data_IF_998342480371
#
_entry.id   IF_998342480371
#
_cell.length_a   1.000
_cell.length_b   1.000
_cell.length_c   1.000
_cell.angle_alpha   90.00
_cell.angle_beta   90.00
_cell.angle_gamma   90.00
#
_symmetry.space_group_name_H-M   'P 1'
#
loop_
_entity.id
_entity.type
_entity.pdbx_description
1 polymer ?
#
# COMPACT_ATOMS: atom_id res chain seq x y z
N UNK A 1 -20.42 21.84 -10.27
CA UNK A 1 -20.12 22.30 -9.25
C UNK A 1 -19.62 21.73 -8.32
N UNK A 2 -18.57 21.49 -8.33
CA UNK A 2 -18.12 20.64 -7.08
C UNK A 2 -17.89 21.28 -6.13
N UNK A 3 -18.99 20.97 -4.46
CA UNK A 3 -18.39 21.21 -3.52
C UNK A 3 -17.36 21.74 -2.92
N UNK A 4 -17.73 23.17 -2.39
CA UNK A 4 -16.13 23.46 -1.70
C UNK A 4 -15.65 22.77 -0.69
N UNK A 5 -14.66 21.57 -1.23
CA UNK A 5 -14.06 21.06 -0.10
C UNK A 5 -12.31 21.74 0.49
N UNK A 6 -12.36 21.42 1.54
CA UNK A 6 -11.06 21.90 1.87
C UNK A 6 -9.79 21.72 1.30
N UNK A 7 -8.82 22.82 1.45
CA UNK A 7 -7.79 23.09 0.63
C UNK A 7 -7.18 21.63 0.85
N UNK A 8 -6.58 21.06 -0.06
CA UNK A 8 -6.03 19.64 0.42
C UNK A 8 -4.52 18.99 -1.07
N UNK A 9 -3.62 18.11 -0.70
CA UNK A 9 -2.92 18.24 -1.71
C UNK A 9 -2.27 16.76 -1.82
N UNK A 10 -2.62 15.78 -3.06
CA UNK A 10 -2.67 14.14 -2.65
C UNK A 10 -1.43 13.90 -2.52
N UNK A 11 -1.22 12.90 -1.72
CA UNK A 11 0.04 12.61 -1.38
C UNK A 11 0.60 11.23 -1.93
N UNK A 12 -0.39 10.41 -2.21
CA UNK A 12 0.47 8.80 -3.19
C UNK A 12 -0.85 7.89 -3.67
N UNK A 13 -0.57 6.97 -4.03
CA UNK A 13 -0.96 6.02 -4.96
C UNK A 13 -2.78 5.88 -4.77
N UNK A 14 -3.46 6.33 -5.69
CA UNK A 14 -4.79 6.51 -5.68
C UNK A 14 -5.03 4.46 -5.96
N UNK A 15 -6.22 4.60 -4.73
CA UNK A 15 -7.52 3.29 -5.19
C UNK A 15 -8.41 3.39 -5.52
N UNK A 16 -8.80 3.08 -6.90
CA UNK A 16 -10.45 2.81 -6.80
C UNK A 16 -11.40 1.95 -6.52
N UNK A 17 -12.26 1.84 -6.15
CA UNK A 17 -12.95 0.74 -4.89
C UNK A 17 -14.57 1.05 -5.67
N UNK A 18 -15.25 0.34 -6.12
CA UNK A 18 -17.27 0.33 -7.01
C UNK A 18 -17.05 1.62 -7.20
N UNK A 19 -15.98 2.18 -8.28
CA UNK A 19 -16.01 4.10 -8.80
C UNK A 19 -15.90 4.69 -7.68
N UNK A 20 -15.61 4.78 -6.85
CA UNK A 20 -14.98 5.65 -5.53
C UNK A 20 -13.41 5.89 -5.51
N UNK A 21 -12.95 6.69 -6.06
CA UNK A 21 -11.08 7.24 -6.25
C UNK A 21 -11.14 7.52 -4.46
N UNK A 22 -10.40 6.64 -3.88
CA UNK A 22 -9.41 7.21 -2.92
C UNK A 22 -7.84 7.56 -2.61
N UNK A 23 -7.56 8.57 -2.07
CA UNK A 23 -6.18 8.65 -2.01
C UNK A 23 -5.91 9.78 -0.80
N UNK A 24 -4.37 9.12 -0.38
CA UNK A 24 -4.25 9.88 1.06
C UNK A 24 -3.71 11.72 0.49
N UNK A 25 -4.12 12.27 1.59
CA UNK A 25 -3.92 13.94 1.13
C UNK A 25 -3.36 14.59 2.70
N UNK A 26 -2.80 15.32 2.53
CA UNK A 26 -2.56 16.28 3.18
C UNK A 26 -3.49 17.81 3.93
N UNK A 27 -4.04 17.79 4.59
CA UNK A 27 -5.28 18.71 5.11
C UNK A 27 -3.97 20.14 5.40
N UNK A 28 -4.46 20.76 4.59
CA UNK A 28 -4.09 22.47 4.44
C UNK A 28 -4.67 23.58 5.83
N UNK A 29 -4.25 22.35 7.09
CA UNK A 29 -5.18 23.22 8.37
C UNK A 29 -4.17 24.34 9.07
N UNK A 30 -4.96 25.50 9.22
CA UNK A 30 -4.27 26.77 9.65
C UNK A 30 -4.08 26.43 11.69
N UNK A 31 -3.13 27.14 12.07
CA UNK A 31 -1.67 27.24 11.69
C UNK A 31 -1.19 26.29 11.47
N UNK A 32 -0.20 26.53 10.27
CA UNK A 32 0.94 25.11 10.23
C UNK A 32 1.96 24.84 10.70
N UNK A 33 1.51 24.71 12.15
CA UNK A 33 2.77 24.79 12.74
C UNK A 33 2.73 23.30 14.13
N UNK A 34 1.54 22.63 13.62
CA UNK A 34 1.37 21.70 14.30
C UNK A 34 0.87 20.56 13.10
N UNK A 35 1.43 19.31 13.53
CA UNK A 35 1.63 18.03 12.40
C UNK A 35 0.67 18.45 11.25
N UNK A 36 0.92 18.06 9.59
CA UNK A 36 -0.11 18.47 8.84
C UNK A 36 -0.84 17.10 9.24
N UNK A 37 -2.14 17.02 9.26
CA UNK A 37 -3.24 16.22 9.40
C UNK A 37 -3.15 15.35 7.95
N UNK A 38 -2.76 13.88 8.20
CA UNK A 38 -2.98 13.40 6.49
C UNK A 38 -4.23 12.51 7.22
N UNK A 39 -5.22 12.90 5.86
CA UNK A 39 -6.43 12.08 5.90
C UNK A 39 -6.48 11.08 4.47
N UNK A 40 -7.65 10.30 4.35
CA UNK A 40 -7.91 9.84 3.41
C UNK A 40 -9.06 10.30 2.59
N UNK A 41 -8.86 11.23 1.44
CA UNK A 41 -10.02 11.45 0.42
C UNK A 41 -10.59 10.27 0.00
N UNK A 42 -12.25 10.60 -0.11
CA UNK A 42 -12.36 9.78 -1.33
C UNK A 42 -13.18 10.60 -2.21
N UNK A 43 -13.33 10.33 -3.77
CA UNK A 43 -14.23 10.74 -4.77
C UNK A 43 -15.08 10.20 -5.52
N UNK A 44 -16.24 10.09 -5.30
CA UNK A 44 -17.20 9.52 -6.00
C UNK A 44 -17.82 10.05 -7.67
N UNK A 45 -17.00 9.22 -8.22
CA UNK A 45 -16.69 9.54 -9.53
C UNK A 45 -18.31 9.83 -10.86
N UNK A 46 -19.39 9.44 -9.67
CA UNK A 46 -20.77 9.49 -10.58
C UNK A 46 -21.40 10.30 -9.84
N UNK A 47 -21.36 10.74 -8.35
CA UNK A 47 -21.32 12.04 -8.24
C UNK A 47 -20.76 13.49 -8.17
N UNK A 48 -19.77 13.42 -8.40
CA UNK A 48 -18.43 14.24 -8.50
C UNK A 48 -18.47 14.72 -7.34
N UNK A 49 -18.58 14.03 -5.74
CA UNK A 49 -18.56 14.36 -4.70
C UNK A 49 -17.41 13.75 -3.74
N UNK A 50 -16.60 14.94 -3.10
CA UNK A 50 -15.88 14.58 -2.44
C UNK A 50 -16.18 14.62 -0.94
N UNK A 51 -15.48 13.40 0.11
CA UNK A 51 -15.67 13.39 1.39
C UNK A 51 -13.82 12.98 2.06
N UNK A 52 -14.21 13.61 3.41
CA UNK A 52 -12.88 13.39 4.04
C UNK A 52 -13.16 12.39 4.78
N UNK A 53 -12.51 11.34 5.11
CA UNK A 53 -12.30 10.10 5.75
C UNK A 53 -11.22 10.80 7.07
N UNK A 54 -11.42 10.97 8.21
CA UNK A 54 -10.27 10.82 9.14
C UNK A 54 -9.83 9.81 10.03
N UNK A 55 -8.42 9.53 9.88
CA UNK A 55 -7.82 8.50 10.44
C UNK A 55 -7.61 8.44 11.98
N UNK A 56 -7.19 7.14 12.79
CA UNK A 56 -7.13 6.90 14.05
C UNK A 56 -5.21 7.48 14.56
N UNK A 57 -4.65 7.13 13.41
CA UNK A 57 -3.85 7.57 13.69
C UNK A 57 -3.03 8.46 12.54
N UNK A 58 -2.01 9.70 12.84
CA UNK A 58 -1.84 10.59 11.77
C UNK A 58 -0.42 10.18 11.39
N UNK A 59 0.56 9.32 12.16
CA UNK A 59 1.99 9.44 12.19
C UNK A 59 2.32 8.56 11.48
N UNK A 60 1.65 7.53 10.54
CA UNK A 60 2.42 6.22 9.74
C UNK A 60 1.11 5.69 8.41
N UNK A 61 0.90 6.51 7.46
CA UNK A 61 0.76 5.71 6.14
C UNK A 61 1.87 4.75 5.15
N UNK A 62 0.96 4.21 5.25
CA UNK A 62 2.27 3.13 4.18
C UNK A 62 1.43 2.20 2.74
N UNK A 63 0.26 2.09 3.22
CA UNK A 63 -0.67 1.98 1.68
C UNK A 63 -1.70 1.93 1.80
N UNK A 64 -3.12 2.31 0.49
CA UNK A 64 -4.22 2.14 0.44
C UNK A 64 -4.35 0.69 -0.26
N UNK A 65 -5.39 -0.36 0.29
CA UNK A 65 -5.90 -1.55 0.05
C UNK A 65 -7.43 -1.98 -0.16
N UNK A 66 -7.48 -2.74 -1.10
CA UNK A 66 -8.88 -3.40 -1.13
C UNK A 66 -8.52 -4.68 -0.23
N UNK A 67 -9.46 -4.38 1.11
CA UNK A 67 -9.71 -5.85 1.88
C UNK A 67 -11.05 -6.28 2.00
N UNK A 68 -12.10 -7.53 1.19
CA UNK A 68 -12.71 -8.15 1.30
C UNK A 68 -13.83 -6.94 0.55
N UNK A 69 -13.75 -6.07 -0.29
CA UNK A 69 -13.91 -5.43 -1.18
C UNK A 69 -14.35 -3.53 -1.04
N UNK A 70 -14.08 -3.67 0.55
CA UNK A 70 -13.65 -2.28 1.71
C UNK A 70 -12.29 -1.63 1.67
N UNK A 71 -12.23 -0.76 1.38
CA UNK A 71 -11.07 0.33 1.69
C UNK A 71 -10.19 0.24 2.60
N UNK A 72 -9.34 -0.58 2.80
CA UNK A 72 -7.98 -0.60 3.98
C UNK A 72 -6.90 0.01 4.06
N UNK A 73 -6.20 0.43 4.89
CA UNK A 73 -4.97 1.33 5.32
C UNK A 73 -3.93 0.18 5.78
N UNK A 74 -3.21 -0.50 4.89
CA UNK A 74 -2.02 -1.12 5.49
C UNK A 74 -0.98 -0.47 5.77
N UNK A 75 -0.30 -1.23 7.07
CA UNK A 75 0.73 -0.40 7.76
C UNK A 75 1.86 -1.85 7.97
N UNK A 76 2.64 -1.70 7.79
CA UNK A 76 3.66 -2.78 8.04
C UNK A 76 5.05 -2.09 9.18
N UNK A 77 5.05 -3.03 10.09
CA UNK A 77 6.99 -2.48 10.78
C UNK A 77 7.40 -4.07 10.87
N UNK A 78 8.59 -4.21 11.02
CA UNK A 78 9.60 -4.77 10.94
C UNK A 78 10.16 -4.98 12.35
N UNK A 79 9.76 -5.67 13.20
CA UNK A 79 9.70 -6.17 14.89
C UNK A 79 11.27 -6.35 15.37
N UNK A 80 12.38 -6.75 14.46
CA UNK A 80 13.71 -6.71 15.09
C UNK A 80 14.16 -8.27 15.35
N UNK A 81 12.52 -9.20 15.50
CA UNK A 81 12.67 -10.34 15.54
C UNK A 81 12.38 -11.23 14.53
N UNK A 82 13.06 -11.16 13.48
CA UNK A 82 12.58 -12.02 11.86
C UNK A 82 10.85 -12.09 12.07
N UNK A 83 10.10 -11.05 12.42
CA UNK A 83 9.18 -11.06 12.29
C UNK A 83 8.33 -9.53 11.40
N UNK A 84 7.07 -9.29 10.79
CA UNK A 84 6.62 -8.24 10.07
C UNK A 84 5.43 -8.44 10.88
N UNK A 85 5.46 -6.93 11.26
CA UNK A 85 3.65 -6.75 11.56
C UNK A 85 3.15 -6.31 10.88
N UNK A 86 1.98 -6.43 10.94
CA UNK A 86 0.97 -5.92 9.41
C UNK A 86 -0.78 -5.48 10.38
N UNK A 87 -0.56 -3.88 10.47
CA UNK A 87 -1.93 -3.59 11.00
C UNK A 87 -2.79 -2.91 9.89
N UNK A 88 -4.01 -3.61 9.98
CA UNK A 88 -4.70 -3.62 8.17
C UNK A 88 -6.18 -2.80 9.23
N UNK A 89 -6.47 -1.28 8.84
CA UNK A 89 -7.11 -0.93 9.62
C UNK A 89 -8.14 -1.14 8.47
N UNK A 90 -9.29 -1.24 8.10
CA UNK A 90 -10.54 -1.66 7.38
C UNK A 90 -11.44 -0.75 7.44
N UNK A 91 -11.91 0.18 6.76
CA UNK A 91 -13.36 1.01 7.20
C UNK A 91 -14.51 0.71 7.19
N UNK A 92 -15.36 0.75 8.22
CA UNK A 92 -16.35 0.39 8.53
C UNK A 92 -17.71 1.18 8.60
N UNK A 93 -17.30 2.51 8.72
CA UNK A 93 -17.94 3.81 8.66
C UNK A 93 -17.44 4.56 7.95
N UNK A 94 -17.46 5.38 6.41
CA UNK A 94 -16.55 6.54 6.20
C UNK A 94 -17.49 7.53 6.35
N UNK A 95 -18.67 7.99 6.89
CA UNK A 95 -19.24 9.09 7.22
C UNK A 95 -19.13 9.53 9.05
N UNK A 96 -18.71 8.00 9.70
CA UNK A 96 -18.46 8.26 11.28
C UNK A 96 -17.07 7.86 11.39
N UNK A 97 -16.39 8.40 10.20
CA UNK A 97 -14.63 8.09 10.38
C UNK A 97 -14.70 6.36 11.52
N UNK A 98 -15.92 5.73 11.20
CA UNK A 98 -14.98 4.67 11.61
C UNK A 98 -14.14 3.27 11.26
N UNK A 99 -13.29 2.84 11.77
CA UNK A 99 -12.45 1.66 11.57
C UNK A 99 -12.10 0.38 12.26
N UNK A 100 -11.94 -0.30 12.25
CA UNK A 100 -11.59 -1.61 12.76
C UNK A 100 -10.16 -2.32 11.85
N UNK A 101 -9.77 -2.36 13.04
CA UNK A 101 -7.90 -2.95 12.87
C UNK A 101 -7.75 -4.41 13.09
N UNK A 102 -7.14 -4.86 12.22
CA UNK A 102 -6.93 -6.71 11.96
C UNK A 102 -5.34 -6.39 12.39
N UNK A 103 -4.50 -7.13 13.19
CA UNK A 103 -2.97 -7.38 12.99
C UNK A 103 -3.03 -8.84 12.68
N UNK A 104 -1.76 -8.96 12.06
CA UNK A 104 -1.33 -10.03 11.32
C UNK A 104 0.29 -10.06 11.65
N UNK A 105 1.00 -11.28 11.89
CA UNK A 105 2.24 -10.97 12.25
C UNK A 105 2.49 -12.54 11.48
N UNK A 106 3.65 -12.01 10.48
CA UNK A 106 4.34 -12.74 9.33
C UNK A 106 5.84 -12.91 9.42
N UNK A 107 5.97 -14.27 9.22
CA UNK A 107 7.30 -14.11 9.50
C UNK A 107 8.14 -14.16 8.31
N UNK A 108 8.89 -12.96 8.82
CA UNK A 108 10.26 -12.72 7.90
C UNK A 108 11.33 -13.44 8.07
N UNK A 109 11.36 -13.89 7.43
CA UNK A 109 12.33 -15.16 7.42
C UNK A 109 13.39 -14.06 7.17
N UNK A 110 15.20 -14.48 8.05
CA UNK A 110 16.22 -14.33 7.87
C UNK A 110 16.95 -13.75 6.42
N UNK A 111 15.69 -13.06 5.28
CA UNK A 111 16.42 -12.69 3.71
C UNK A 111 17.17 -11.81 4.54
N UNK A 112 18.36 -12.06 3.46
CA UNK A 112 19.52 -10.46 3.87
C UNK A 112 18.89 -9.38 3.28
N UNK A 113 17.46 -9.26 3.03
CA UNK A 113 17.02 -8.11 2.20
C UNK A 113 15.76 -7.73 3.39
N UNK A 114 15.34 -6.32 3.47
CA UNK A 114 14.11 -6.39 4.26
C UNK A 114 13.23 -6.35 2.78
N UNK A 115 11.99 -7.03 3.29
CA UNK A 115 10.71 -7.26 2.88
C UNK A 115 9.47 -6.17 3.24
N UNK A 116 8.97 -5.43 2.16
CA UNK A 116 7.97 -4.51 2.58
C UNK A 116 6.39 -5.13 2.08
N UNK A 117 5.33 -5.22 2.70
CA UNK A 117 4.12 -5.32 2.30
C UNK A 117 3.74 -4.56 1.42
N UNK A 118 3.47 -5.01 0.10
CA UNK A 118 2.95 -4.31 -1.17
C UNK A 118 1.29 -3.80 -1.22
N UNK A 119 0.75 -5.17 -1.17
CA UNK A 119 -0.64 -5.49 -1.59
C UNK A 119 -1.30 -6.75 -0.83
N UNK A 120 -2.74 -6.64 -0.96
CA UNK A 120 -3.48 -7.77 -0.82
C UNK A 120 -4.02 -8.04 -2.30
N UNK A 121 -3.69 -9.67 -2.04
CA UNK A 121 -4.62 -10.47 -3.74
C UNK A 121 -6.35 -10.78 -2.96
N UNK A 122 -6.96 -10.61 -4.04
CA UNK A 122 -8.51 -11.02 -3.66
C UNK A 122 -8.43 -12.31 -2.86
N UNK A 123 -7.67 -13.14 -3.55
CA UNK A 123 -7.57 -14.13 -2.40
C UNK A 123 -7.73 -14.15 -0.59
N UNK A 124 -6.84 -12.87 -0.47
CA UNK A 124 -6.82 -12.81 1.07
C UNK A 124 -5.19 -13.18 1.34
N UNK A 125 -4.37 -12.83 0.28
CA UNK A 125 -2.73 -13.13 0.02
C UNK A 125 -2.39 -12.25 0.33
N UNK A 126 -1.16 -11.53 1.59
CA UNK A 126 -0.42 -10.65 1.43
C UNK A 126 0.72 -10.62 0.56
N UNK A 127 1.09 -9.27 -0.46
CA UNK A 127 2.13 -9.76 -1.24
C UNK A 127 3.54 -9.21 -0.91
N UNK A 128 4.44 -9.95 -0.20
CA UNK A 128 5.85 -8.74 0.15
C UNK A 128 6.50 -8.94 -0.88
N UNK A 129 7.23 -7.77 -1.31
CA UNK A 129 8.94 -7.93 -2.01
C UNK A 129 10.10 -7.34 -1.28
N UNK A 130 10.83 -7.23 -1.69
CA UNK A 130 12.28 -6.75 -1.42
C UNK A 130 11.89 -4.81 -1.38
N UNK A 131 12.60 -4.49 -0.42
CA UNK A 131 12.16 -2.64 -0.38
C UNK A 131 13.03 -2.58 -1.29
N UNK A 132 14.41 -3.15 -1.78
CA UNK A 132 15.33 -2.86 -2.48
C UNK A 132 16.05 -3.72 -3.25
N UNK A 133 15.95 -3.37 -4.73
CA UNK A 133 16.99 -4.37 -5.48
C UNK A 133 18.63 -4.65 -5.73
N UNK A 134 18.94 -4.88 -4.64
CA UNK A 134 20.35 -4.89 -4.62
C UNK A 134 21.02 -6.15 -4.79
N UNK A 135 19.73 -7.11 -4.96
CA UNK A 135 20.27 -9.05 -4.98
C UNK A 135 20.70 -9.22 -6.24
N UNK A 136 21.77 -10.10 -7.16
CA UNK A 136 21.83 -11.07 -8.08
C UNK A 136 20.03 -11.86 -8.35
N UNK A 137 19.91 -11.84 -9.57
CA UNK A 137 19.05 -12.75 -9.94
C UNK A 137 19.33 -14.25 -9.15
N UNK A 138 18.22 -15.25 -8.93
CA UNK A 138 16.76 -14.64 -9.24
C UNK A 138 16.06 -13.81 -8.48
N UNK A 139 15.06 -12.95 -8.86
CA UNK A 139 13.94 -11.72 -7.79
C UNK A 139 13.36 -12.82 -7.90
N UNK A 140 12.51 -12.72 -6.53
CA UNK A 140 11.02 -12.91 -5.84
C UNK A 140 10.21 -12.60 -5.34
N UNK A 141 9.01 -12.80 -5.30
CA UNK A 141 8.24 -12.26 -4.00
C UNK A 141 7.60 -12.84 -3.46
N UNK A 142 6.83 -12.75 -2.27
CA UNK A 142 6.51 -13.87 -1.02
C UNK A 142 4.93 -13.64 -1.01
N UNK A 143 4.10 -14.57 -1.40
CA UNK A 143 2.76 -14.48 -0.99
C UNK A 143 2.35 -15.04 0.59
N UNK A 144 1.74 -14.28 1.39
CA UNK A 144 1.16 -15.07 2.70
C UNK A 144 0.11 -15.04 2.89
N UNK A 145 -0.33 -16.37 3.05
CA UNK A 145 -1.72 -16.97 3.53
C UNK A 145 -2.06 -16.64 5.01
N UNK A 146 -2.63 -15.82 5.33
CA UNK A 146 -2.70 -15.66 6.59
C UNK A 146 -4.04 -16.31 7.83
N UNK A 147 -5.08 -17.15 6.44
CA UNK A 147 -5.67 -18.12 7.00
C UNK A 147 -4.95 -19.32 6.94
N UNK A 148 -3.56 -19.98 6.32
CA UNK A 148 -3.11 -21.28 6.04
C UNK A 148 -1.48 -21.26 6.87
N UNK A 149 -1.55 -19.66 7.11
CA UNK A 149 -0.26 -19.75 8.22
C UNK A 149 1.13 -20.30 7.30
N UNK A 150 0.67 -19.88 5.83
CA UNK A 150 2.17 -20.47 5.08
C UNK A 150 2.41 -19.01 4.19
N UNK A 151 3.68 -18.89 3.24
CA UNK A 151 4.31 -18.73 3.05
C UNK A 151 5.09 -19.13 1.63
N UNK A 152 4.50 -18.88 0.41
CA UNK A 152 4.74 -19.06 -1.00
C UNK A 152 6.02 -18.36 -1.83
N UNK A 153 7.06 -18.64 -2.12
CA UNK A 153 7.55 -17.55 -2.82
C UNK A 153 7.61 -18.12 -4.48
N UNK A 154 7.75 -16.85 -4.91
CA UNK A 154 7.26 -16.87 -6.71
C UNK A 154 8.62 -16.36 -7.28
N UNK A 155 9.18 -17.07 -7.74
CA UNK A 155 9.95 -16.09 -8.51
C UNK A 155 9.77 -16.06 -9.50
N UNK A 156 10.63 -14.33 -10.05
CA UNK A 156 10.38 -13.57 -11.37
C UNK A 156 11.13 -14.11 -12.16
N UNK A 157 10.67 -14.55 -13.42
CA UNK A 157 11.11 -15.33 -14.71
C UNK A 157 11.02 -14.17 -15.84
N UNK A 158 12.34 -14.59 -16.59
CA UNK A 158 12.64 -13.50 -17.88
C UNK A 158 13.60 -11.53 -17.09
N UNK A 159 14.04 -12.01 -16.16
CA UNK A 159 14.73 -10.43 -15.36
C UNK A 159 16.36 -11.44 -14.72
N UNK A 160 16.84 -11.37 -15.92
CA UNK A 160 18.27 -11.92 -15.82
C UNK A 160 19.74 -11.28 -15.64
N UNK A 161 19.74 -9.83 -15.77
CA UNK A 161 19.80 -8.80 -15.25
C UNK A 161 19.17 -6.92 -15.13
N UNK A 162 19.98 -6.77 -13.77
CA UNK A 162 19.56 -5.34 -13.68
C UNK A 162 20.57 -4.43 -14.02
N UNK A 163 20.06 -4.11 -15.53
CA UNK A 163 20.90 -2.69 -15.86
C UNK A 163 20.73 -1.37 -14.85
N UNK A 164 21.32 -1.18 -13.96
CA UNK A 164 21.76 0.26 -13.12
C UNK A 164 22.19 0.99 -13.96
N UNK A 165 21.69 2.08 -14.31
CA UNK A 165 21.97 3.07 -15.11
C UNK A 165 22.89 3.77 -13.68
N UNK A 166 24.41 3.75 -14.45
CA UNK A 166 25.51 4.07 -12.91
C UNK A 166 25.44 6.14 -12.68
N UNK A 167 23.96 6.41 -12.97
CA UNK A 167 23.53 7.56 -12.14
C UNK A 167 22.73 7.42 -10.63
N UNK A 168 22.14 6.41 -10.85
CA UNK A 168 21.51 5.86 -9.70
C UNK A 168 21.92 4.98 -8.70
N UNK A 169 23.20 5.14 -8.62
CA UNK A 169 23.87 4.70 -7.36
C UNK A 169 24.21 5.13 -6.17
N UNK A 170 23.48 6.36 -5.73
CA UNK A 170 23.27 7.16 -4.73
C UNK A 170 21.66 7.20 -4.27
N UNK A 171 20.72 6.76 -5.28
CA UNK A 171 19.16 7.12 -4.80
C UNK A 171 18.80 5.73 -4.54
N UNK A 172 18.32 5.72 -3.10
CA UNK A 172 17.62 4.52 -2.51
C UNK A 172 16.42 4.68 -3.04
N UNK A 173 15.57 5.17 -4.15
CA UNK A 173 14.24 4.71 -4.57
C UNK A 173 14.51 4.06 -5.58
N UNK A 174 13.87 3.09 -5.72
CA UNK A 174 13.24 1.98 -7.01
C UNK A 174 11.23 1.89 -6.53
N UNK A 175 10.88 2.05 -7.47
CA UNK A 175 9.37 2.22 -6.66
C UNK A 175 9.20 1.13 -7.70
N UNK A 176 8.87 -0.26 -6.78
CA UNK A 176 8.40 -1.39 -7.23
C UNK A 176 6.64 -1.20 -7.09
N UNK A 177 6.00 -1.06 -8.46
CA UNK A 177 5.06 -1.25 -8.34
C UNK A 177 4.13 -2.63 -8.35
N UNK A 178 3.49 -3.36 -7.79
CA UNK A 178 2.44 -4.75 -7.93
C UNK A 178 1.28 -4.40 -8.30
N UNK A 179 0.94 -4.80 -8.87
CA UNK A 179 -0.52 -4.59 -9.19
C UNK A 179 -1.28 -6.05 -9.21
N UNK A 180 -1.67 -6.35 -8.06
CA UNK A 180 -2.32 -7.93 -7.56
C UNK A 180 -3.44 -8.22 -8.78
N UNK A 181 -4.02 -7.77 -9.55
CA UNK A 181 -5.32 -7.93 -10.24
C UNK A 181 -5.33 -7.65 -12.09
N UNK A 182 -3.79 -6.92 -12.29
CA UNK A 182 -3.62 -6.87 -13.94
C UNK A 182 -2.41 -7.47 -14.62
N UNK A 183 -2.97 -8.79 -14.94
CA UNK A 183 -1.74 -9.28 -16.07
C UNK A 183 -3.07 -9.82 -16.79
N UNK A 184 -3.65 -8.61 -17.65
CA UNK A 184 -3.81 -8.95 -19.07
C UNK A 184 -2.21 -9.27 -19.35
N UNK A 185 -2.03 -10.06 -20.16
CA UNK A 185 -0.64 -10.63 -20.90
C UNK A 185 -1.09 -9.33 -22.11
N UNK A 186 0.17 -8.49 -21.82
CA UNK A 186 0.29 -7.48 -22.68
C UNK A 186 0.94 -8.04 -24.18
N UNK A 187 1.15 -9.68 -24.30
CA UNK A 187 1.67 -10.40 -25.65
C UNK A 187 0.36 -10.28 -26.91
N UNK A 188 -0.37 -9.42 -27.12
CA UNK A 188 -1.13 -8.81 -28.08
C UNK A 188 -0.92 -7.59 -28.58
N UNK A 189 -0.02 -7.11 -29.10
CA UNK A 189 0.11 -5.51 -29.62
C UNK A 189 1.09 -6.04 -31.29
#
# INVERSE_FOLDING_TARGET
>A
MIEDFPPHAPESLDLCIDGVLYYEAYLETYPAFLDKDKAVMSFDVRSEKFHLIKTTETALFTKLTSYEGKLAIMCSESTGLSTCRIDLWVLVDAAKHEWSNKVFVVPCWNTESSFQVFCLTDAGEFVLAPETMFHEPPFYVLYYDPKKNAVRRVFIEGITELKLLRWDSHLNRRVISIFPGQVENLMFL
#
